data_IF_087398004519
#
_entry.id   IF_087398004519
#
_cell.length_a   1.000
_cell.length_b   1.000
_cell.length_c   1.000
_cell.angle_alpha   90.00
_cell.angle_beta   90.00
_cell.angle_gamma   90.00
#
_symmetry.space_group_name_H-M   'P 1'
#
loop_
_entity.id
_entity.type
_entity.pdbx_description
1 polymer ?
#
# COMPACT_ATOMS: atom_id res chain seq x y z
N UNK A 1 -31.18 -22.23 57.77
CA UNK A 1 -30.92 -21.15 56.58
C UNK A 1 -29.91 -21.50 57.10
N UNK A 2 -29.26 -21.84 55.05
CA UNK A 2 -27.91 -21.71 54.73
C UNK A 2 -27.67 -21.35 53.55
N UNK A 3 -26.58 -20.33 53.23
CA UNK A 3 -25.93 -20.29 52.02
C UNK A 3 -24.74 -19.41 52.71
N UNK A 4 -23.79 -20.06 52.67
CA UNK A 4 -22.44 -20.28 51.29
C UNK A 4 -21.43 -19.38 51.14
N UNK A 5 -20.04 -19.75 51.45
CA UNK A 5 -19.00 -18.87 51.20
C UNK A 5 -18.86 -18.82 49.75
N UNK A 6 -18.83 -17.54 49.04
CA UNK A 6 -17.74 -17.30 47.58
C UNK A 6 -16.36 -17.27 47.86
N UNK A 7 -15.82 -18.37 47.54
CA UNK A 7 -14.24 -18.22 46.89
C UNK A 7 -13.84 -17.41 45.82
N UNK A 8 -12.99 -16.67 45.92
CA UNK A 8 -12.12 -16.22 44.93
C UNK A 8 -12.03 -16.95 43.61
N UNK A 9 -12.51 -16.07 42.36
CA UNK A 9 -12.19 -16.44 41.07
C UNK A 9 -10.83 -16.00 40.85
N UNK A 10 -9.54 -16.81 40.56
CA UNK A 10 -8.32 -16.81 39.91
C UNK A 10 -8.76 -17.98 38.77
N UNK A 11 -8.55 -16.89 37.44
CA UNK A 11 -8.48 -17.58 36.46
C UNK A 11 -7.63 -17.34 35.09
N UNK A 12 -6.43 -16.83 35.40
CA UNK A 12 -5.76 -16.58 34.06
C UNK A 12 -5.73 -17.67 32.82
N UNK A 13 -6.28 -17.14 31.75
CA UNK A 13 -5.91 -17.29 30.40
C UNK A 13 -4.43 -17.38 29.91
N UNK A 14 -3.93 -18.06 29.68
CA UNK A 14 -2.55 -18.96 29.16
C UNK A 14 -2.31 -18.24 27.58
N UNK A 15 -1.09 -17.38 27.97
CA UNK A 15 -0.28 -16.91 26.72
C UNK A 15 0.24 -18.28 25.85
N UNK A 16 -0.88 -18.67 25.10
CA UNK A 16 -0.04 -19.89 23.85
C UNK A 16 1.47 -18.98 22.79
N UNK A 17 2.41 -20.37 23.50
CA UNK A 17 4.04 -20.24 23.24
C UNK A 17 3.88 -19.77 21.97
N UNK A 18 5.10 -18.68 21.58
CA UNK A 18 6.16 -18.97 20.69
C UNK A 18 7.06 -19.84 20.14
N UNK A 19 7.85 -20.62 19.35
CA UNK A 19 9.35 -21.14 18.96
C UNK A 19 8.87 -22.53 19.00
N UNK A 20 8.63 -22.85 17.35
CA UNK A 20 8.86 -24.54 17.12
C UNK A 20 10.19 -23.68 15.83
N UNK A 21 11.18 -23.94 16.15
CA UNK A 21 12.70 -23.79 15.46
C UNK A 21 13.07 -25.31 15.22
N UNK A 22 12.07 -25.84 13.92
CA UNK A 22 12.94 -27.26 13.26
C UNK A 22 14.13 -26.96 12.72
N UNK A 23 15.15 -27.22 13.20
CA UNK A 23 16.52 -27.52 12.70
C UNK A 23 15.91 -28.55 11.45
N UNK A 24 16.62 -28.14 10.56
CA UNK A 24 16.66 -29.56 9.30
C UNK A 24 18.09 -29.28 8.80
N UNK A 25 19.10 -29.79 9.52
CA UNK A 25 20.37 -29.88 9.10
C UNK A 25 20.08 -30.72 7.89
N UNK A 26 20.54 -30.62 7.25
CA UNK A 26 21.19 -31.23 5.26
C UNK A 26 22.55 -30.46 4.73
N UNK A 27 23.71 -31.80 4.77
CA UNK A 27 24.98 -31.48 3.80
C UNK A 27 24.90 -31.08 3.30
N UNK A 28 26.09 -30.36 2.91
CA UNK A 28 26.86 -29.31 2.16
C UNK A 28 27.37 -30.91 1.17
N UNK A 29 26.73 -30.63 -0.39
CA UNK A 29 27.74 -31.02 -1.37
C UNK A 29 26.41 -31.12 -2.45
N UNK A 30 26.22 -30.11 -3.59
CA UNK A 30 26.55 -30.20 -5.13
C UNK A 30 26.36 -29.29 -5.70
N UNK A 31 27.45 -29.35 -6.36
CA UNK A 31 27.07 -28.37 -7.60
C UNK A 31 26.31 -28.05 -8.61
N UNK A 32 24.84 -28.62 -8.58
CA UNK A 32 23.92 -29.04 -9.65
C UNK A 32 23.16 -27.55 -10.07
N UNK A 33 22.86 -27.31 -11.00
CA UNK A 33 21.95 -25.63 -11.52
C UNK A 33 20.91 -25.55 -9.97
N UNK A 34 20.67 -24.29 -9.99
CA UNK A 34 19.56 -23.74 -9.32
C UNK A 34 18.17 -24.44 -9.90
N UNK A 35 17.70 -24.88 -8.57
CA UNK A 35 16.10 -25.90 -9.06
C UNK A 35 15.16 -25.03 -9.60
N UNK A 36 14.52 -25.20 -10.61
CA UNK A 36 13.94 -24.29 -11.39
C UNK A 36 12.48 -23.54 -10.57
N UNK A 37 12.81 -22.52 -10.39
CA UNK A 37 11.83 -21.45 -9.65
C UNK A 37 10.60 -21.98 -9.98
N UNK A 38 9.40 -21.99 -8.76
CA UNK A 38 8.30 -22.48 -8.68
C UNK A 38 7.78 -21.00 -8.95
N UNK A 39 7.10 -21.36 -9.93
CA UNK A 39 6.24 -20.10 -11.01
C UNK A 39 5.10 -19.63 -10.00
N UNK A 40 5.75 -18.21 -9.68
CA UNK A 40 5.04 -17.78 -8.20
C UNK A 40 3.12 -17.29 -9.21
N UNK A 41 2.50 -17.03 -8.60
CA UNK A 41 1.04 -16.68 -9.07
C UNK A 41 1.35 -15.42 -9.54
N UNK A 42 0.78 -14.25 -10.14
CA UNK A 42 1.09 -12.92 -10.64
C UNK A 42 0.86 -12.05 -9.79
N UNK A 43 0.30 -12.18 -9.02
CA UNK A 43 0.83 -11.46 -7.69
C UNK A 43 2.24 -11.32 -7.16
N UNK A 44 2.50 -12.61 -6.98
CA UNK A 44 3.96 -13.34 -6.07
C UNK A 44 5.11 -12.75 -7.11
N UNK A 45 4.89 -12.60 -8.89
CA UNK A 45 6.02 -12.17 -9.39
C UNK A 45 6.08 -10.74 -9.66
N UNK A 46 4.86 -10.24 -9.59
CA UNK A 46 4.94 -8.95 -9.41
C UNK A 46 5.65 -8.00 -8.35
N UNK A 47 5.21 -8.81 -7.08
CA UNK A 47 6.05 -7.88 -5.63
C UNK A 47 7.43 -8.82 -5.39
N UNK A 48 7.79 -9.79 -6.02
CA UNK A 48 9.19 -9.86 -6.19
C UNK A 48 10.38 -8.74 -7.24
N UNK A 49 9.58 -8.06 -7.89
CA UNK A 49 10.13 -7.72 -9.49
C UNK A 49 9.94 -6.24 -9.18
N UNK A 50 9.86 -5.27 -8.54
CA UNK A 50 9.46 -3.71 -8.07
C UNK A 50 11.03 -3.27 -7.48
N UNK A 51 10.71 -2.25 -8.31
CA UNK A 51 12.07 -1.14 -8.00
C UNK A 51 11.71 -0.94 -6.08
N UNK A 52 12.04 -1.34 -5.21
CA UNK A 52 12.34 -0.75 -3.89
C UNK A 52 13.12 1.02 -4.23
N UNK A 53 12.23 1.98 -3.53
CA UNK A 53 12.69 3.23 -3.61
C UNK A 53 13.61 3.25 -2.08
N UNK A 54 14.40 4.62 -1.97
CA UNK A 54 14.94 4.53 -0.81
C UNK A 54 14.01 5.88 0.11
N UNK A 55 12.85 6.71 -0.75
CA UNK A 55 12.16 7.49 -0.08
C UNK A 55 10.94 6.54 0.25
N UNK A 56 10.69 5.26 -0.17
CA UNK A 56 9.13 4.95 0.15
C UNK A 56 9.96 4.02 0.86
N UNK A 57 10.38 3.75 2.44
CA UNK A 57 10.54 2.58 2.76
C UNK A 57 9.94 1.14 3.00
N UNK A 58 8.24 2.03 2.87
CA UNK A 58 7.48 1.14 3.46
C UNK A 58 6.92 0.25 2.41
N UNK A 59 7.22 -0.29 1.29
CA UNK A 59 6.65 -0.99 0.75
C UNK A 59 7.64 -2.25 0.65
N UNK A 60 7.03 -3.17 1.58
CA UNK A 60 8.02 -4.71 1.07
C UNK A 60 7.22 -5.82 0.27
N UNK A 61 7.94 -6.59 -0.16
CA UNK A 61 7.19 -7.81 -0.83
C UNK A 61 5.87 -8.23 -0.12
N UNK A 62 6.16 -8.44 1.10
CA UNK A 62 5.11 -9.09 1.62
C UNK A 62 3.50 -7.95 2.03
N UNK A 63 4.33 -6.67 2.24
CA UNK A 63 3.44 -5.86 2.17
C UNK A 63 2.16 -5.41 0.51
N UNK A 64 3.37 -5.17 -0.42
CA UNK A 64 2.92 -5.36 -1.35
C UNK A 64 2.04 -6.77 -2.04
N UNK A 65 2.22 -8.21 -1.49
CA UNK A 65 1.27 -9.51 -1.59
C UNK A 65 0.04 -9.13 -0.82
N UNK A 66 0.19 -9.05 0.65
CA UNK A 66 -0.69 -9.01 1.50
C UNK A 66 -1.89 -7.77 1.12
N UNK A 67 -1.41 -6.88 0.80
CA UNK A 67 -2.28 -5.21 0.06
C UNK A 67 -2.81 -5.84 -0.95
N UNK A 68 -2.82 -6.58 -2.60
CA UNK A 68 -3.17 -7.11 -3.24
C UNK A 68 -3.74 -8.08 -3.02
N UNK A 69 -3.80 -8.89 -2.04
CA UNK A 69 -4.38 -10.10 -2.15
C UNK A 69 -5.76 -9.59 -1.10
N UNK A 70 -5.37 -8.33 -0.41
CA UNK A 70 -6.79 -8.38 0.34
C UNK A 70 -7.84 -7.79 -0.57
N UNK A 71 -7.60 -8.04 -1.72
CA UNK A 71 -8.71 -6.74 -2.84
C UNK A 71 -9.42 -8.39 -3.42
N UNK A 72 -10.43 -8.48 -3.45
CA UNK A 72 -11.01 -9.69 -4.45
C UNK A 72 -10.60 -9.61 -5.96
N UNK A 73 -10.67 -8.58 -6.34
CA UNK A 73 -10.23 -8.61 -8.19
C UNK A 73 -9.06 -8.85 -8.03
N UNK A 74 -7.87 -8.91 -7.35
CA UNK A 74 -6.42 -9.26 -7.75
C UNK A 74 -6.45 -10.82 -7.62
N UNK A 75 -7.31 -11.51 -7.51
CA UNK A 75 -7.18 -13.45 -7.90
C UNK A 75 -7.39 -13.32 -9.16
N UNK A 76 -8.38 -12.40 -9.41
CA UNK A 76 -8.45 -12.52 -11.35
C UNK A 76 -8.23 -12.21 -12.24
N UNK A 77 -6.67 -11.11 -11.56
CA UNK A 77 -5.84 -10.20 -12.54
C UNK A 77 -5.21 -11.53 -13.47
N UNK A 78 -5.10 -11.12 -14.65
CA UNK A 78 -4.59 -11.51 -15.75
C UNK A 78 -3.25 -11.10 -16.51
N UNK A 79 -2.99 -9.83 -16.09
CA UNK A 79 -1.94 -9.31 -16.67
C UNK A 79 -1.78 -8.22 -15.57
N UNK A 80 -0.15 -7.90 -15.85
CA UNK A 80 0.18 -6.45 -14.91
C UNK A 80 -0.42 -5.17 -14.93
N UNK A 81 -0.86 -5.48 -16.19
CA UNK A 81 -1.89 -4.22 -16.17
C UNK A 81 -3.22 -3.63 -15.17
N UNK A 82 -3.71 -5.19 -15.12
CA UNK A 82 -4.86 -5.06 -14.77
C UNK A 82 -4.07 -5.19 -12.16
N UNK A 83 -2.95 -5.91 -12.38
CA UNK A 83 -2.72 -5.21 -11.12
C UNK A 83 -2.72 -3.61 -10.95
N UNK A 84 -2.10 -2.98 -11.72
CA UNK A 84 -1.93 -1.45 -11.75
C UNK A 84 -3.26 -0.81 -11.78
N UNK A 85 -4.02 -0.90 -12.52
CA UNK A 85 -5.11 -0.65 -12.34
C UNK A 85 -6.25 -0.49 -10.71
N UNK A 86 -5.86 -2.13 -10.19
CA UNK A 86 -6.22 -2.73 -9.22
C UNK A 86 -5.42 -1.81 -7.60
N UNK A 87 -4.35 -1.49 -8.02
CA UNK A 87 -3.45 -0.60 -6.98
C UNK A 87 -4.14 0.95 -7.27
N UNK A 88 -4.52 1.47 -8.31
CA UNK A 88 -5.27 2.95 -8.57
C UNK A 88 -6.70 2.54 -7.65
N UNK A 89 -7.53 1.57 -8.13
CA UNK A 89 -8.51 1.55 -6.91
C UNK A 89 -8.62 1.55 -5.64
N UNK A 90 -7.42 0.56 -5.15
CA UNK A 90 -7.02 0.66 -3.75
C UNK A 90 -6.64 2.23 -3.61
N UNK A 91 -5.83 2.62 -3.90
CA UNK A 91 -5.58 4.12 -3.91
C UNK A 91 -6.84 5.07 -4.03
N UNK A 92 -7.81 4.76 -4.86
CA UNK A 92 -8.54 5.97 -4.82
C UNK A 92 -9.57 5.86 -3.62
N UNK A 93 -9.38 4.58 -2.99
CA UNK A 93 -10.40 4.21 -2.27
C UNK A 93 -10.11 4.16 -0.69
N UNK A 94 -8.52 4.31 -0.70
CA UNK A 94 -8.14 5.04 0.94
C UNK A 94 -7.94 6.45 0.60
N UNK A 95 -8.32 7.20 -0.32
CA UNK A 95 -7.97 8.29 -0.43
C UNK A 95 -9.34 9.13 -0.62
N UNK A 96 -10.12 8.33 -0.40
CA UNK A 96 -12.18 8.93 -0.37
C UNK A 96 -12.47 8.43 1.14
N UNK A 97 -12.06 7.46 1.52
CA UNK A 97 -11.94 7.02 3.10
C UNK A 97 -11.14 8.20 4.20
N UNK A 98 -9.77 8.49 3.99
CA UNK A 98 -9.22 9.71 4.14
C UNK A 98 -9.60 11.20 4.43
N UNK A 99 -10.45 11.11 3.27
CA UNK A 99 -11.33 12.39 3.05
C UNK A 99 -12.52 12.69 3.90
N UNK A 100 -13.23 11.36 3.75
CA UNK A 100 -14.30 11.28 4.97
C UNK A 100 -13.74 11.44 6.24
N UNK A 101 -13.07 11.33 6.87
CA UNK A 101 -12.20 10.71 8.15
C UNK A 101 -12.08 12.59 8.02
N UNK A 102 -11.27 13.31 7.48
CA UNK A 102 -10.99 14.34 7.13
C UNK A 102 -11.99 15.30 8.32
N UNK A 103 -13.37 15.06 7.25
CA UNK A 103 -14.42 15.61 6.74
C UNK A 103 -15.64 15.68 8.38
N UNK A 104 -15.50 14.96 8.62
CA UNK A 104 -15.85 14.67 10.17
C UNK A 104 -15.68 14.59 11.43
N UNK A 105 -13.95 15.29 10.86
CA UNK A 105 -13.09 15.98 12.15
C UNK A 105 -13.14 17.34 11.79
N UNK A 106 -13.13 17.55 10.47
CA UNK A 106 -13.49 19.62 10.42
C UNK A 106 -14.76 19.80 10.80
N UNK A 107 -15.97 19.08 11.06
CA UNK A 107 -16.89 19.20 11.75
C UNK A 107 -17.03 19.57 13.28
N UNK A 108 -15.97 19.02 14.03
CA UNK A 108 -15.71 18.71 15.18
C UNK A 108 -14.95 19.57 16.28
N UNK A 109 -15.69 20.92 16.83
CA UNK A 109 -15.06 21.19 18.05
C UNK A 109 -13.72 22.27 17.93
N UNK A 110 -13.56 22.89 19.30
CA UNK A 110 -12.66 23.77 18.94
C UNK A 110 -10.80 23.11 18.76
N UNK A 111 -10.48 23.48 17.31
CA UNK A 111 -9.13 23.14 16.98
C UNK A 111 -8.43 24.69 16.40
N UNK A 112 -6.97 24.47 17.07
CA UNK A 112 -5.70 25.43 16.67
C UNK A 112 -6.54 26.03 14.94
N UNK A 113 -5.86 27.21 15.16
CA UNK A 113 -6.32 27.60 13.28
C UNK A 113 -5.29 26.83 12.87
N UNK A 114 -4.04 26.76 12.60
CA UNK A 114 -3.45 25.87 12.29
C UNK A 114 -3.47 24.47 11.63
N UNK A 115 -4.22 23.77 12.48
CA UNK A 115 -4.85 22.27 12.61
C UNK A 115 -6.06 22.41 11.67
N UNK A 116 -6.88 23.84 11.51
CA UNK A 116 -8.02 24.03 10.80
C UNK A 116 -7.82 23.66 9.22
N UNK A 117 -6.37 25.10 9.38
CA UNK A 117 -5.74 24.80 7.52
C UNK A 117 -5.36 23.69 7.28
N UNK A 118 -4.21 22.67 8.11
CA UNK A 118 -3.70 21.74 7.33
C UNK A 118 -4.70 20.32 6.82
N UNK A 119 -5.84 20.73 7.84
CA UNK A 119 -7.27 19.89 7.56
C UNK A 119 -7.58 20.07 6.35
N UNK A 120 -7.79 21.21 5.85
CA UNK A 120 -8.67 22.07 4.52
C UNK A 120 -7.42 21.22 3.30
N UNK A 121 -5.84 20.94 3.47
CA UNK A 121 -4.89 21.41 2.98
C UNK A 121 -5.14 19.60 2.63
N UNK A 122 -4.86 18.97 3.24
CA UNK A 122 -5.23 17.60 3.48
C UNK A 122 -6.40 17.09 2.44
N UNK A 123 -7.56 17.84 2.31
CA UNK A 123 -9.06 17.36 1.52
C UNK A 123 -8.43 17.96 0.36
N UNK A 124 -8.06 18.92 0.10
CA UNK A 124 -7.24 19.57 -1.22
C UNK A 124 -6.35 18.56 -2.13
N UNK A 125 -5.31 18.05 -1.39
CA UNK A 125 -4.68 16.62 -1.83
C UNK A 125 -5.10 15.66 -2.14
N UNK A 126 -6.32 14.71 -1.14
CA UNK A 126 -7.03 13.61 -1.38
C UNK A 126 -8.07 14.26 -2.55
N UNK A 127 -8.70 15.44 -2.99
CA UNK A 127 -9.29 15.99 -4.00
C UNK A 127 -8.25 15.75 -5.54
N UNK A 128 -7.50 15.97 -4.79
CA UNK A 128 -6.26 16.17 -6.30
C UNK A 128 -6.13 14.79 -6.67
N UNK A 129 -5.52 13.78 -5.83
CA UNK A 129 -6.24 12.46 -5.73
C UNK A 129 -7.01 11.49 -6.95
N UNK A 130 -8.29 12.13 -6.44
CA UNK A 130 -9.40 11.17 -6.72
C UNK A 130 -9.80 12.34 -8.26
N UNK A 131 -9.24 13.53 -8.65
CA UNK A 131 -9.17 14.48 -9.95
C UNK A 131 -8.39 13.56 -10.71
N UNK A 132 -6.77 13.00 -10.17
CA UNK A 132 -6.12 12.49 -11.26
C UNK A 132 -6.19 10.59 -11.96
N UNK A 133 -6.82 10.37 -10.96
CA UNK A 133 -6.54 8.62 -10.98
C UNK A 133 -7.49 8.31 -12.05
N UNK A 134 -8.76 9.14 -12.42
CA UNK A 134 -9.11 8.61 -13.86
C UNK A 134 -8.19 8.80 -14.63
N UNK A 135 -7.84 9.67 -15.10
CA UNK A 135 -6.53 10.08 -16.21
C UNK A 135 -5.66 8.87 -16.49
N UNK A 136 -4.87 8.92 -14.89
CA UNK A 136 -4.06 7.65 -15.03
C UNK A 136 -4.33 6.57 -15.12
N UNK A 137 -5.49 6.41 -15.06
CA UNK A 137 -6.16 4.91 -15.33
C UNK A 137 -6.67 4.65 -16.15
N UNK A 138 -7.42 5.20 -17.33
CA UNK A 138 -7.47 5.54 -18.63
C UNK A 138 -5.80 5.21 -19.64
N UNK A 139 -4.60 6.02 -19.16
CA UNK A 139 -4.05 5.53 -19.79
C UNK A 139 -3.09 3.80 -19.59
N UNK A 140 -3.86 3.85 -18.12
CA UNK A 140 -2.99 2.48 -17.72
C UNK A 140 -4.18 1.52 -18.57
N UNK A 141 -5.26 1.42 -19.03
CA UNK A 141 -5.77 0.90 -19.69
C UNK A 141 -5.79 0.55 -21.15
N UNK A 142 -5.26 1.77 -21.62
CA UNK A 142 -4.85 1.77 -23.06
C UNK A 142 -3.88 1.19 -23.07
N UNK A 143 -2.60 0.97 -22.50
CA UNK A 143 -1.31 0.63 -22.42
C UNK A 143 -1.41 -0.91 -22.96
N UNK A 144 -0.43 -0.68 -24.05
CA UNK A 144 -0.16 -1.98 -25.57
C UNK A 144 1.26 -2.13 -24.78
N UNK A 145 2.27 -3.20 -24.87
CA UNK A 145 3.33 -3.74 -24.49
C UNK A 145 3.92 -2.84 -25.89
N UNK A 146 5.05 -2.40 -25.92
CA UNK A 146 5.58 -1.84 -26.85
C UNK A 146 5.97 -2.96 -27.93
N UNK A 147 5.92 -2.97 -28.83
CA UNK A 147 6.51 -3.52 -30.04
C UNK A 147 8.02 -3.57 -30.52
N UNK A 148 8.60 -2.15 -30.23
CA UNK A 148 9.36 -1.36 -30.25
C UNK A 148 9.44 -0.31 -29.39
N UNK A 149 10.81 -0.31 -29.09
CA UNK A 149 11.35 0.95 -27.73
C UNK A 149 10.90 2.62 -28.11
N UNK A 150 9.79 2.83 -28.70
CA UNK A 150 9.22 4.26 -29.51
C UNK A 150 7.94 4.81 -28.22
N UNK A 151 7.27 4.10 -27.65
CA UNK A 151 6.16 4.35 -26.72
C UNK A 151 6.46 5.52 -25.85
N UNK A 152 6.05 6.57 -25.50
CA UNK A 152 6.79 7.77 -24.33
C UNK A 152 6.50 7.14 -22.76
N UNK A 153 7.02 6.62 -22.36
CA UNK A 153 6.97 6.07 -20.87
C UNK A 153 6.50 7.37 -19.81
N UNK A 154 7.32 8.51 -20.66
CA UNK A 154 6.69 9.63 -19.66
C UNK A 154 5.91 10.21 -19.25
N UNK A 155 4.55 9.80 -19.71
CA UNK A 155 3.41 10.08 -19.36
C UNK A 155 3.28 9.32 -18.58
N UNK A 156 3.15 8.20 -18.21
CA UNK A 156 2.93 7.25 -17.16
C UNK A 156 3.30 7.70 -15.95
N UNK A 157 4.98 7.94 -16.47
CA UNK A 157 5.68 8.56 -15.02
C UNK A 157 5.03 9.70 -14.16
N UNK A 158 4.80 10.73 -15.44
CA UNK A 158 3.99 12.15 -14.93
C UNK A 158 2.58 11.90 -14.18
N UNK A 159 1.58 10.94 -14.60
CA UNK A 159 0.98 10.19 -14.05
C UNK A 159 0.92 9.41 -12.61
N UNK A 160 1.91 8.75 -12.06
CA UNK A 160 1.95 8.01 -10.86
C UNK A 160 2.87 9.26 -9.99
N UNK A 161 3.74 10.39 -10.59
CA UNK A 161 4.55 11.30 -10.13
C UNK A 161 3.54 12.16 -9.24
N UNK A 162 2.60 12.43 -9.93
CA UNK A 162 1.06 13.82 -9.65
C UNK A 162 0.38 12.43 -8.72
N UNK A 163 0.02 11.36 -8.58
CA UNK A 163 -0.58 10.60 -7.70
C UNK A 163 0.08 10.39 -6.49
N UNK A 164 1.59 10.45 -6.61
CA UNK A 164 2.02 10.16 -5.19
C UNK A 164 2.26 11.57 -4.55
N UNK A 165 2.27 12.31 -5.40
CA UNK A 165 2.91 13.96 -4.64
C UNK A 165 1.78 13.89 -4.32
N UNK A 166 0.31 14.27 -4.83
CA UNK A 166 -0.89 14.27 -4.18
C UNK A 166 -1.22 13.14 -2.86
N UNK A 167 -0.96 12.21 -2.69
CA UNK A 167 -0.95 11.71 -1.94
C UNK A 167 -0.02 11.72 -0.44
N UNK A 168 1.33 11.92 -0.51
CA UNK A 168 2.23 12.16 0.15
C UNK A 168 2.12 13.94 0.80
N UNK A 169 1.09 14.42 0.59
CA UNK A 169 1.52 16.25 1.18
C UNK A 169 0.94 16.21 1.81
N UNK A 170 -0.19 15.25 2.65
CA UNK A 170 -1.53 15.05 3.85
C UNK A 170 -0.13 14.73 5.25
N UNK A 171 1.09 14.24 4.75
CA UNK A 171 1.67 13.35 5.53
C UNK A 171 2.89 14.52 6.15
N UNK A 172 3.36 15.45 5.55
CA UNK A 172 3.97 16.85 5.77
C UNK A 172 3.16 17.08 6.84
N UNK A 173 1.70 17.52 6.69
CA UNK A 173 1.16 18.46 7.90
C UNK A 173 1.18 17.08 9.07
N UNK A 174 0.83 16.09 8.81
CA UNK A 174 0.56 14.99 9.90
C UNK A 174 1.80 14.53 10.86
N UNK A 175 3.23 15.23 10.07
CA UNK A 175 4.47 14.79 11.06
C UNK A 175 4.35 15.99 12.14
N UNK A 176 4.10 17.28 11.62
CA UNK A 176 4.16 18.67 12.16
C UNK A 176 2.73 19.37 13.58
N UNK A 177 1.84 18.57 13.52
CA UNK A 177 0.89 18.80 13.76
C UNK A 177 -0.21 17.81 14.59
N UNK A 178 0.42 17.42 16.13
CA UNK A 178 0.13 16.68 16.69
C UNK A 178 -1.27 16.48 16.99
N UNK A 179 -2.56 17.20 16.88
CA UNK A 179 -3.72 17.26 17.05
C UNK A 179 -4.37 16.39 15.94
N UNK A 180 -3.58 17.20 14.47
CA UNK A 180 -4.07 16.20 13.03
C UNK A 180 -3.47 14.31 13.18
N UNK A 181 -2.49 14.45 13.80
CA UNK A 181 -1.72 13.19 13.75
C UNK A 181 -2.63 12.04 14.42
N UNK A 182 -3.26 12.44 15.59
CA UNK A 182 -4.00 11.82 16.44
C UNK A 182 -5.24 11.08 16.19
N UNK A 183 -5.47 12.03 14.91
CA UNK A 183 -6.81 12.00 13.74
C UNK A 183 -6.95 11.10 13.09
N UNK A 184 -5.78 11.06 12.20
CA UNK A 184 -5.58 10.97 10.63
C UNK A 184 -4.38 10.00 10.43
N UNK A 185 -3.44 9.67 11.34
CA UNK A 185 -1.94 9.53 10.89
C UNK A 185 -2.28 7.83 10.19
N UNK A 186 -3.21 7.29 10.36
CA UNK A 186 -3.47 5.68 10.30
C UNK A 186 -3.98 5.77 8.73
N UNK A 187 -4.69 6.56 8.33
CA UNK A 187 -5.79 6.74 7.10
C UNK A 187 -4.69 7.77 6.39
N UNK A 188 -3.87 8.84 6.50
CA UNK A 188 -2.63 8.96 5.81
C UNK A 188 -1.79 7.96 5.24
N UNK A 189 -1.41 7.40 6.39
CA UNK A 189 -0.38 6.11 6.47
C UNK A 189 -0.74 5.02 5.09
N UNK A 190 -1.79 4.74 4.97
CA UNK A 190 -2.51 3.59 4.46
C UNK A 190 -2.47 4.24 2.96
N UNK A 191 -2.86 5.91 2.39
CA UNK A 191 -3.21 6.61 1.50
C UNK A 191 -1.36 6.46 0.66
N UNK A 192 -0.42 7.05 1.58
CA UNK A 192 0.78 7.15 0.70
C UNK A 192 1.12 5.43 0.65
N UNK A 193 1.12 4.27 1.61
CA UNK A 193 1.10 3.19 0.82
C UNK A 193 0.54 2.75 -0.53
N UNK A 194 -0.75 2.88 -0.85
CA UNK A 194 -1.68 2.38 -1.54
C UNK A 194 -0.50 3.54 -3.12
N UNK A 195 0.05 4.98 -2.78
CA UNK A 195 0.33 5.06 -4.08
C UNK A 195 1.88 4.89 -4.13
N UNK A 196 2.75 3.96 -3.00
CA UNK A 196 3.92 3.25 -3.51
C UNK A 196 3.49 2.09 -4.31
N UNK A 197 2.33 1.47 -3.86
CA UNK A 197 2.09 0.82 -4.40
C UNK A 197 1.45 0.73 -6.28
N UNK A 198 0.53 1.82 -6.60
CA UNK A 198 0.42 2.11 -8.03
C UNK A 198 1.72 2.29 -8.14
N UNK A 199 3.01 2.97 -8.02
CA UNK A 199 3.98 3.08 -8.67
C UNK A 199 4.27 2.18 -8.86
N UNK A 200 4.65 1.38 -8.19
CA UNK A 200 5.79 -0.22 -8.15
C UNK A 200 4.99 -0.77 -9.47
N UNK A 201 3.24 -1.33 -8.90
CA UNK A 201 2.56 -2.24 -10.35
C UNK A 201 2.77 -1.14 -11.69
N UNK A 202 2.68 0.08 -11.95
CA UNK A 202 3.04 0.83 -13.06
C UNK A 202 4.21 0.53 -13.48
N UNK A 203 5.96 0.53 -12.77
CA UNK A 203 6.34 -0.32 -13.64
C UNK A 203 7.00 -1.21 -13.74
N UNK A 204 6.32 -2.25 -12.83
CA UNK A 204 6.21 -3.28 -13.27
C UNK A 204 6.04 -3.66 -14.38
N UNK A 205 4.55 -2.80 -14.75
CA UNK A 205 3.61 -3.09 -15.99
C UNK A 205 4.57 -2.70 -17.46
N UNK A 206 5.41 -1.49 -17.04
CA UNK A 206 6.24 -0.94 -18.55
C UNK A 206 7.51 -1.49 -17.99
N UNK A 207 7.71 -2.45 -17.36
CA UNK A 207 9.07 -3.84 -17.88
C UNK A 207 9.70 -3.61 -16.86
N UNK A 208 10.12 -2.23 -15.83
CA UNK A 208 10.96 -1.35 -15.87
C UNK A 208 11.26 -2.89 -14.27
N UNK A 209 11.90 -3.63 -14.17
CA UNK A 209 12.02 -4.63 -12.75
C UNK A 209 13.58 -4.26 -12.59
N UNK A 210 13.57 -4.85 -11.95
CA UNK A 210 15.51 -4.95 -10.74
C UNK A 210 16.44 -5.91 -11.56
N UNK A 211 16.40 -6.34 -12.46
CA UNK A 211 16.53 -7.36 -13.02
C UNK A 211 17.97 -6.51 -14.66
N UNK A 212 18.57 -4.71 -13.68
CA UNK A 212 19.47 -4.58 -14.41
C UNK A 212 20.50 -4.27 -13.78
N UNK A 213 21.37 -5.14 -12.97
CA UNK A 213 22.15 -4.86 -12.28
C UNK A 213 23.36 -6.60 -12.43
#
# INVERSE_FOLDING_TARGET
>A
MAAAATTTSVLLLCVAAFLAVAAHAADIKDHGKPAPYKTGDLVTNSCANFRAYDWSPHLTRKLCESTLRSHKQSTAAKSKRDLALIAMDLLQSAAAKADGVLRNHSDSGHRSKSTALALQYCRLDYAAVARTIPMCRAMVQEYKPPNSSSDNNGDYYDCIARLGNAAANCWGYVLVDDELAKVVSKEVAEVFQRATLVRAMTEVMLGFNDDSH
#
